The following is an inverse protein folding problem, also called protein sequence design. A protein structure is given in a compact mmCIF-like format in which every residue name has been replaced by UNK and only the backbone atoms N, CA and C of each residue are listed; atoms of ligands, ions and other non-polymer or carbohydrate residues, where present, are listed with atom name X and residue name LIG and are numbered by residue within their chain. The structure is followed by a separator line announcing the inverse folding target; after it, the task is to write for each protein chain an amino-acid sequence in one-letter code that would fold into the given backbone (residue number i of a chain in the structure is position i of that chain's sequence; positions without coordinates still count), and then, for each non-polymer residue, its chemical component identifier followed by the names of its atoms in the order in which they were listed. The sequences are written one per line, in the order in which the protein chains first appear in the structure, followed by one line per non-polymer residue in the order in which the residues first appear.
data_IF_320174987270
#
_entry.id   IF_320174987270
#
_cell.length_a   1.000
_cell.length_b   1.000
_cell.length_c   1.000
_cell.angle_alpha   90.00
_cell.angle_beta   90.00
_cell.angle_gamma   90.00
#
_symmetry.space_group_name_H-M   'P 1'
#
loop_
_entity.id
_entity.type
_entity.pdbx_description
1 polymer ?
#
# COMPACT_ATOMS: atom_id res chain seq x y z
N UNK A 1 -25.47 2.36 21.93
CA UNK A 1 -25.35 3.09 20.88
C UNK A 1 -24.46 1.90 19.90
N UNK A 2 -25.02 2.04 18.58
CA UNK A 2 -24.08 0.79 17.72
C UNK A 2 -23.21 1.27 17.67
N UNK A 3 -21.67 0.67 18.23
CA UNK A 3 -20.61 0.76 17.61
C UNK A 3 -20.22 0.53 16.00
N UNK A 4 -20.14 1.23 14.99
CA UNK A 4 -19.90 1.35 13.65
C UNK A 4 -18.36 0.22 13.90
N UNK A 5 -18.43 -1.42 13.48
CA UNK A 5 -17.56 -1.85 12.94
C UNK A 5 -16.29 -2.02 12.19
N UNK A 6 -17.43 -1.66 11.01
CA UNK A 6 -16.44 -1.04 9.60
C UNK A 6 -16.44 0.08 8.91
N UNK A 7 -15.86 0.78 8.52
CA UNK A 7 -16.57 1.88 8.00
C UNK A 7 -15.60 1.19 6.73
N UNK A 8 -16.38 1.56 5.42
CA UNK A 8 -15.71 1.49 3.89
C UNK A 8 -15.53 2.75 3.43
N UNK A 9 -15.14 3.59 3.34
CA UNK A 9 -14.52 4.64 2.50
C UNK A 9 -14.60 4.76 1.18
N UNK A 10 -15.26 5.63 0.86
CA UNK A 10 -14.89 5.68 -0.82
C UNK A 10 -13.74 6.28 -1.26
N UNK A 11 -13.25 6.16 -2.43
CA UNK A 11 -11.79 6.55 -2.66
C UNK A 11 -11.32 7.82 -2.81
N UNK A 12 -9.90 7.48 -1.88
CA UNK A 12 -9.54 8.87 -1.71
C UNK A 12 -8.24 9.39 -3.21
N UNK A 13 -8.42 10.58 -3.93
CA UNK A 13 -7.97 11.06 -4.57
C UNK A 13 -6.81 10.91 -4.09
N UNK A 14 -5.22 10.64 -4.74
CA UNK A 14 -4.28 10.85 -4.48
C UNK A 14 -3.83 12.54 -4.74
N UNK A 15 -4.17 12.73 -5.99
CA UNK A 15 -3.83 13.76 -6.78
C UNK A 15 -4.87 14.01 -7.86
N UNK A 16 -5.44 15.67 -8.27
CA UNK A 16 -6.20 15.91 -8.62
C UNK A 16 -6.62 17.19 -9.40
N UNK A 17 -6.80 18.00 -9.85
CA UNK A 17 -7.57 19.37 -10.31
C UNK A 17 -7.41 20.44 -8.88
N UNK A 18 -7.07 21.57 -9.23
CA UNK A 18 -7.42 22.19 -7.88
C UNK A 18 -8.56 21.93 -6.75
N UNK A 19 -9.65 22.47 -8.07
CA UNK A 19 -11.16 22.38 -7.47
C UNK A 19 -11.98 20.60 -7.20
N UNK A 20 -11.17 19.88 -6.39
CA UNK A 20 -10.97 18.78 -6.36
C UNK A 20 -12.05 18.53 -4.95
N UNK A 21 -13.14 18.35 -4.66
CA UNK A 21 -14.16 18.12 -3.50
C UNK A 21 -14.01 16.81 -2.45
N UNK A 22 -13.80 15.94 -3.52
CA UNK A 22 -13.97 14.71 -3.07
C UNK A 22 -13.21 14.52 -1.88
N UNK A 23 -11.77 14.62 -1.10
CA UNK A 23 -11.26 14.01 -0.32
C UNK A 23 -11.86 14.77 0.81
N UNK A 24 -12.49 16.40 0.76
CA UNK A 24 -12.93 16.72 1.93
C UNK A 24 -14.17 16.23 2.19
N UNK A 25 -15.45 15.49 1.41
CA UNK A 25 -16.57 14.86 1.62
C UNK A 25 -16.30 13.70 2.89
N UNK A 26 -14.76 12.76 2.07
CA UNK A 26 -14.49 11.70 2.74
C UNK A 26 -13.91 12.39 4.31
N UNK A 27 -13.31 13.42 4.62
CA UNK A 27 -13.11 14.20 5.33
C UNK A 27 -14.10 14.08 6.69
N UNK A 28 -15.27 14.78 5.75
CA UNK A 28 -16.55 14.74 6.44
C UNK A 28 -16.80 13.70 7.56
N UNK A 29 -17.01 12.96 6.51
CA UNK A 29 -17.61 11.36 6.82
C UNK A 29 -16.48 10.93 8.25
N UNK A 30 -15.41 10.93 7.89
CA UNK A 30 -14.15 10.27 8.99
C UNK A 30 -14.72 11.06 10.16
N UNK A 31 -14.54 12.19 10.21
CA UNK A 31 -14.83 12.64 11.06
C UNK A 31 -16.16 12.64 12.17
N UNK A 32 -17.22 12.03 11.72
CA UNK A 32 -18.29 11.80 12.74
C UNK A 32 -18.22 10.82 13.23
N UNK A 33 -16.90 9.87 13.21
CA UNK A 33 -16.70 9.05 14.06
C UNK A 33 -15.84 8.75 15.06
N UNK A 34 -15.39 8.87 16.08
CA UNK A 34 -14.28 8.43 16.96
C UNK A 34 -13.42 7.15 17.22
N UNK A 35 -14.16 6.27 17.03
CA UNK A 35 -13.77 4.64 16.83
C UNK A 35 -14.33 3.86 15.95
N UNK A 36 -13.63 3.34 15.22
CA UNK A 36 -14.39 2.10 14.41
C UNK A 36 -12.96 0.85 14.58
N UNK A 37 -13.70 -0.11 14.76
CA UNK A 37 -12.51 -1.09 15.01
C UNK A 37 -11.58 -1.74 13.26
N UNK A 38 -12.22 -0.97 12.32
CA UNK A 38 -11.16 -1.61 10.87
C UNK A 38 -12.30 -0.66 10.13
N UNK A 39 -11.15 0.30 9.36
CA UNK A 39 -11.08 1.27 8.27
C UNK A 39 -10.75 0.47 6.97
N UNK A 40 -11.48 0.79 6.21
CA UNK A 40 -11.03 0.41 4.60
C UNK A 40 -10.81 1.92 3.80
N UNK A 41 -9.84 2.52 3.23
CA UNK A 41 -9.55 2.92 2.64
C UNK A 41 -9.04 2.68 1.26
N UNK A 42 -9.44 3.35 0.00
CA UNK A 42 -8.28 3.14 -1.03
C UNK A 42 -7.96 4.50 -1.74
N UNK A 43 -7.08 4.71 -2.47
CA UNK A 43 -5.86 5.78 -2.21
C UNK A 43 -5.93 5.30 -3.91
N UNK A 44 -6.51 6.70 -4.83
CA UNK A 44 -6.77 6.49 -6.23
C UNK A 44 -5.48 7.22 -7.19
N UNK A 45 -5.01 7.01 -7.71
CA UNK A 45 -4.02 7.70 -8.67
C UNK A 45 -4.76 7.65 -9.86
N UNK A 46 -4.64 8.39 -10.63
CA UNK A 46 -4.92 8.62 -11.70
C UNK A 46 -3.89 8.74 -13.36
N UNK A 47 -4.02 7.63 -14.04
CA UNK A 47 -3.11 7.37 -14.94
C UNK A 47 -2.17 8.52 -15.26
N UNK A 48 -3.05 9.72 -15.97
CA UNK A 48 -1.85 11.39 -16.46
C UNK A 48 -2.08 11.91 -14.87
N UNK A 49 -1.35 12.49 -15.09
CA UNK A 49 -1.09 13.65 -13.54
C UNK A 49 -0.47 15.15 -14.11
N UNK A 50 -0.91 15.26 -15.33
CA UNK A 50 -0.39 16.56 -15.77
C UNK A 50 -1.15 17.45 -15.54
N UNK A 51 -0.85 18.57 -14.56
CA UNK A 51 -1.75 19.80 -14.01
C UNK A 51 -2.29 19.49 -12.65
N UNK A 52 -1.83 18.19 -12.00
CA UNK A 52 -3.12 17.52 -10.75
C UNK A 52 -2.25 18.42 -9.70
N UNK A 53 -2.53 18.86 -8.71
CA UNK A 53 -1.87 18.88 -7.12
C UNK A 53 -1.96 17.72 -6.26
N UNK A 54 -0.87 17.51 -5.08
CA UNK A 54 -1.24 16.40 -3.92
C UNK A 54 -2.46 16.89 -3.42
N UNK A 55 -3.44 15.85 -3.39
CA UNK A 55 -4.65 16.57 -2.89
C UNK A 55 -5.07 15.47 -0.82
N UNK A 56 -4.02 14.76 -0.67
CA UNK A 56 -4.09 14.09 0.31
C UNK A 56 -3.90 14.80 1.77
N UNK A 57 -3.21 16.15 1.20
CA UNK A 57 -3.60 17.10 2.51
C UNK A 57 -5.13 17.63 3.20
N UNK A 58 -6.32 17.27 2.23
CA UNK A 58 -7.37 17.14 2.70
C UNK A 58 -8.00 16.17 3.93
N UNK A 59 -7.53 15.47 3.92
CA UNK A 59 -7.59 14.18 5.02
C UNK A 59 -6.49 14.44 6.15
N UNK A 60 -7.25 15.36 6.90
CA UNK A 60 -6.48 15.53 8.15
C UNK A 60 -6.67 14.93 9.73
N UNK A 61 -7.52 13.78 9.85
CA UNK A 61 -7.87 13.10 10.71
C UNK A 61 -8.72 11.41 10.12
N UNK A 62 -7.90 10.95 10.99
CA UNK A 62 -8.64 9.55 10.98
C UNK A 62 -8.89 8.94 12.44
N UNK A 63 -10.61 8.40 12.50
CA UNK A 63 -10.80 7.66 13.41
C UNK A 63 -10.07 6.85 14.40
N UNK A 64 -9.75 6.78 15.42
CA UNK A 64 -9.48 5.78 16.16
C UNK A 64 -9.27 4.62 15.63
N UNK A 65 -8.49 3.45 15.02
CA UNK A 65 -8.77 2.03 14.53
C UNK A 65 -7.40 1.05 14.95
N UNK A 66 -8.23 -0.01 14.80
CA UNK A 66 -7.26 -1.21 15.18
C UNK A 66 -6.62 -1.63 14.26
N UNK A 67 -7.81 -1.93 12.81
CA UNK A 67 -7.26 -2.57 11.98
C UNK A 67 -7.53 -1.34 10.70
N UNK A 68 -6.24 -1.12 9.89
CA UNK A 68 -6.35 -0.22 8.76
C UNK A 68 -6.39 -1.66 7.51
N UNK A 69 -7.36 -1.30 6.42
CA UNK A 69 -7.25 -1.71 5.11
C UNK A 69 -6.72 -0.99 3.98
N UNK A 70 -5.96 -0.22 3.61
CA UNK A 70 -5.24 0.28 2.05
C UNK A 70 -5.21 -0.46 1.27
N UNK A 71 -6.26 -0.12 0.45
CA UNK A 71 -5.98 -0.32 -1.23
C UNK A 71 -5.19 0.77 -1.89
N UNK A 72 -4.03 0.64 -2.89
CA UNK A 72 -3.39 1.50 -3.44
C UNK A 72 -4.07 0.83 -5.04
N UNK A 73 -4.30 1.97 -5.74
CA UNK A 73 -4.95 1.94 -7.17
C UNK A 73 -3.56 3.04 -8.07
N UNK A 74 -2.66 2.59 -8.05
CA UNK A 74 -1.50 3.50 -8.44
C UNK A 74 -1.50 3.92 -9.71
N UNK A 75 -1.73 2.55 -10.07
CA UNK A 75 -1.66 2.74 -12.35
C UNK A 75 -0.11 3.58 -12.57
N UNK A 76 1.02 2.78 -11.77
CA UNK A 76 2.39 3.23 -12.01
C UNK A 76 3.14 3.74 -11.24
N UNK A 77 2.15 4.83 -10.66
CA UNK A 77 2.69 5.71 -10.02
C UNK A 77 3.52 5.56 -8.34
N UNK A 78 4.06 6.39 -7.89
CA UNK A 78 4.82 6.19 -6.35
C UNK A 78 3.47 6.09 -5.72
N UNK A 79 3.51 5.56 -4.59
CA UNK A 79 2.66 5.70 -3.34
C UNK A 79 2.71 5.89 -1.87
N UNK A 80 3.95 5.62 -2.27
CA UNK A 80 4.65 6.15 -0.87
C UNK A 80 4.36 7.22 0.27
N UNK A 81 4.19 8.74 -0.21
CA UNK A 81 3.81 9.35 0.47
C UNK A 81 2.56 9.48 0.75
N UNK A 82 1.37 9.00 0.26
CA UNK A 82 0.14 9.07 -0.10
C UNK A 82 0.12 7.99 1.14
N UNK A 83 0.85 6.43 1.56
CA UNK A 83 0.43 5.80 2.49
C UNK A 83 1.27 6.15 3.69
N UNK A 84 2.64 6.79 3.89
CA UNK A 84 2.86 7.64 4.66
C UNK A 84 1.97 8.56 5.15
N UNK A 85 1.09 9.43 4.59
CA UNK A 85 0.69 10.68 4.78
C UNK A 85 -1.24 9.51 5.84
N UNK A 86 -1.23 9.08 4.98
CA UNK A 86 -2.51 8.02 6.55
C UNK A 86 -1.89 7.40 7.16
N UNK A 87 -0.44 6.58 7.15
CA UNK A 87 0.30 5.96 8.42
C UNK A 87 -0.14 6.92 9.92
N UNK A 88 0.89 8.14 9.50
CA UNK A 88 1.19 9.19 10.46
C UNK A 88 -0.52 9.74 11.08
N UNK A 89 -1.60 9.85 10.40
CA UNK A 89 -2.97 9.55 11.07
C UNK A 89 -3.54 8.82 11.85
N UNK A 90 -2.92 7.55 11.45
CA UNK A 90 -3.68 6.11 12.66
C UNK A 90 -2.19 5.46 13.00
N UNK A 91 -1.32 5.72 14.13
CA UNK A 91 0.14 5.75 14.68
C UNK A 91 -0.53 4.38 15.81
N UNK A 92 -1.99 4.49 15.78
CA UNK A 92 -2.57 3.76 17.24
C UNK A 92 -2.92 2.06 16.14
N UNK A 93 -2.82 2.08 15.10
CA UNK A 93 -3.14 1.01 14.48
C UNK A 93 -2.42 -0.90 14.51
N UNK A 94 -3.07 -1.52 14.69
CA UNK A 94 -3.00 -3.11 15.23
C UNK A 94 -2.24 -3.75 14.12
N UNK A 95 -3.03 -3.91 13.09
CA UNK A 95 -3.50 -4.58 11.94
C UNK A 95 -3.12 -4.24 10.58
N UNK A 96 -2.20 -4.04 9.75
CA UNK A 96 -2.80 -3.23 8.12
C UNK A 96 -2.61 -4.62 7.12
N UNK A 97 -3.73 -4.34 6.40
CA UNK A 97 -3.45 -4.94 4.86
C UNK A 97 -3.24 -4.19 3.72
N UNK A 98 -2.13 -3.82 3.59
CA UNK A 98 -2.14 -3.31 2.38
C UNK A 98 -2.32 -3.84 0.54
N UNK A 99 -2.81 -3.59 -0.25
CA UNK A 99 -3.30 -3.98 -1.76
C UNK A 99 -2.70 -3.02 -2.73
N UNK A 100 -1.79 -4.19 -3.04
CA UNK A 100 -1.21 -3.13 -4.42
C UNK A 100 -1.89 -3.35 -5.55
N UNK A 101 -2.84 -2.52 -6.20
CA UNK A 101 -3.11 -2.75 -7.51
C UNK A 101 -2.85 -2.12 -8.82
N UNK A 102 -2.79 -2.47 -9.74
CA UNK A 102 -2.52 -1.76 -11.02
C UNK A 102 -4.03 -1.98 -12.08
N UNK A 103 -4.33 -1.25 -12.61
CA UNK A 103 -5.52 -1.22 -13.56
C UNK A 103 -5.12 -1.96 -15.11
N UNK A 104 -3.93 -1.88 -15.47
CA UNK A 104 -3.18 -2.30 -16.36
C UNK A 104 -1.69 -3.01 -16.28
N UNK A 105 -1.58 -3.96 -16.91
CA UNK A 105 -0.22 -4.75 -16.69
C UNK A 105 0.80 -4.35 -17.36
N UNK A 106 0.57 -2.90 -18.06
CA UNK A 106 1.48 -2.49 -18.96
C UNK A 106 1.39 -0.92 -18.89
N UNK A 107 1.21 -0.66 -17.70
CA UNK A 107 1.61 1.18 -17.26
C UNK A 107 3.34 1.08 -17.26
N UNK A 108 4.00 2.30 -17.58
CA UNK A 108 4.89 2.36 -17.42
C UNK A 108 5.46 2.89 -16.20
N UNK A 109 6.58 2.71 -15.57
CA UNK A 109 7.21 2.98 -14.82
C UNK A 109 6.95 4.69 -14.11
N UNK A 110 6.38 5.17 -12.82
CA UNK A 110 6.06 6.53 -12.80
C UNK A 110 7.85 6.85 -13.06
N UNK A 111 7.57 8.13 -13.85
CA UNK A 111 9.02 8.75 -14.48
C UNK A 111 9.44 9.71 -13.68
N UNK A 112 10.75 9.84 -13.66
CA UNK A 112 11.06 10.94 -12.76
C UNK A 112 10.68 12.21 -12.78
N UNK A 113 9.96 12.52 -13.76
CA UNK A 113 9.28 13.99 -13.89
C UNK A 113 8.03 14.02 -13.56
N UNK A 114 7.84 13.06 -12.71
CA UNK A 114 5.88 13.32 -12.14
C UNK A 114 6.41 13.61 -10.93
N UNK A 115 5.15 14.20 -9.96
CA UNK A 115 4.69 14.64 -9.56
C UNK A 115 4.81 13.66 -8.11
N UNK A 116 4.90 12.68 -8.52
CA UNK A 116 4.77 11.51 -7.42
C UNK A 116 6.96 11.91 -7.06
N UNK A 117 7.86 12.09 -7.88
CA UNK A 117 8.95 12.21 -7.41
C UNK A 117 9.53 13.03 -6.20
N UNK A 118 8.69 14.31 -6.32
CA UNK A 118 8.76 15.35 -5.59
C UNK A 118 8.20 15.40 -4.04
N UNK A 119 7.66 14.53 -3.80
CA UNK A 119 7.48 13.85 -2.39
C UNK A 119 7.80 12.66 -1.59
N UNK A 120 9.65 12.90 -1.89
CA UNK A 120 10.50 11.45 -1.48
C UNK A 120 10.78 11.33 -0.02
N UNK A 121 10.56 12.62 0.59
CA UNK A 121 10.48 12.46 2.43
C UNK A 121 10.01 11.41 3.49
N UNK A 122 8.82 10.58 2.79
CA UNK A 122 8.43 9.99 3.69
C UNK A 122 10.00 8.59 3.32
N UNK A 123 10.63 8.37 2.96
CA UNK A 123 11.86 7.76 2.77
C UNK A 123 12.65 7.97 3.78
N UNK A 124 12.92 9.51 4.24
CA UNK A 124 14.00 9.69 5.30
C UNK A 124 13.34 10.24 6.52
N UNK A 125 12.13 10.40 6.63
CA UNK A 125 11.08 10.44 7.79
C UNK A 125 11.06 9.51 8.49
N UNK A 126 11.14 9.67 9.71
CA UNK A 126 10.83 8.60 11.03
C UNK A 126 9.22 8.81 11.26
N UNK A 127 8.63 7.73 11.31
CA UNK A 127 7.46 7.54 11.72
C UNK A 127 7.80 6.31 12.60
N UNK A 128 6.96 6.61 13.63
CA UNK A 128 6.56 5.68 14.73
C UNK A 128 5.26 4.72 14.96
N UNK A 129 5.14 3.38 14.60
CA UNK A 129 4.06 2.51 14.36
C UNK A 129 4.24 1.86 15.70
N UNK A 130 4.29 1.71 16.72
CA UNK A 130 4.91 1.03 17.84
C UNK A 130 3.50 0.41 17.55
N UNK A 131 2.47 0.50 17.51
CA UNK A 131 1.26 -0.80 18.23
C UNK A 131 1.20 -1.54 16.87
N UNK A 132 1.75 -1.63 15.85
CA UNK A 132 1.17 -2.28 14.10
C UNK A 132 2.12 -3.36 15.09
N UNK A 133 1.47 -4.84 14.80
CA UNK A 133 1.98 -5.98 14.85
C UNK A 133 1.79 -6.73 13.85
N UNK A 134 1.01 -6.39 13.27
CA UNK A 134 0.18 -7.78 11.96
C UNK A 134 0.33 -6.59 10.88
N UNK A 135 1.23 -7.04 9.42
CA UNK A 135 1.00 -6.72 8.14
C UNK A 135 0.84 -7.46 7.35
N UNK A 136 -0.14 -7.62 5.96
CA UNK A 136 -0.51 -8.17 5.17
C UNK A 136 0.18 -7.13 3.78
N UNK A 137 0.66 -7.98 3.21
CA UNK A 137 1.00 -7.37 1.92
C UNK A 137 0.33 -8.13 0.73
N UNK A 138 -0.66 -7.64 -0.24
CA UNK A 138 -1.35 -8.51 -1.24
C UNK A 138 -0.67 -7.73 -2.31
N UNK A 139 -0.56 -8.49 -3.72
CA UNK A 139 0.02 -8.51 -4.93
C UNK A 139 1.40 -7.33 -4.74
N UNK A 140 2.27 -7.45 -3.96
CA UNK A 140 3.30 -7.43 -4.18
C UNK A 140 4.14 -7.12 -5.47
N UNK A 141 4.67 -6.53 -6.47
CA UNK A 141 5.29 -6.94 -7.97
C UNK A 141 6.95 -6.72 -7.64
N UNK A 142 7.75 -5.67 -6.56
CA UNK A 142 8.81 -6.06 -6.24
C UNK A 142 8.95 -4.90 -7.03
N UNK A 143 8.63 -3.49 -7.62
CA UNK A 143 9.30 -2.53 -7.93
C UNK A 143 9.60 -1.74 -6.99
N UNK A 144 10.67 -0.84 -7.52
CA UNK A 144 11.53 0.08 -6.30
C UNK A 144 10.98 0.31 -5.19
N UNK A 145 9.44 1.42 -5.42
CA UNK A 145 9.01 2.08 -4.83
C UNK A 145 7.99 1.70 -3.50
N UNK A 146 7.85 -0.14 -4.27
CA UNK A 146 7.25 -1.17 -3.04
C UNK A 146 8.21 -1.54 -2.26
N UNK A 147 9.55 -1.74 -2.44
CA UNK A 147 10.76 -2.46 -2.03
C UNK A 147 10.81 -1.39 -0.55
N UNK A 148 11.57 -0.56 -1.02
CA UNK A 148 11.55 0.70 -0.44
C UNK A 148 10.26 1.31 0.84
N UNK A 149 9.04 0.89 0.34
CA UNK A 149 8.38 1.27 1.23
C UNK A 149 8.36 0.05 2.34
N UNK A 150 8.15 -1.09 1.83
CA UNK A 150 8.27 -2.27 3.00
C UNK A 150 9.31 -2.13 3.43
N UNK A 151 10.47 -2.13 3.23
CA UNK A 151 11.36 -1.51 3.97
C UNK A 151 11.03 -0.15 5.05
N UNK A 152 10.74 0.95 4.93
CA UNK A 152 10.22 1.89 5.65
C UNK A 152 9.11 1.37 6.63
N UNK A 153 8.34 0.47 6.43
CA UNK A 153 7.59 -0.36 7.41
C UNK A 153 8.23 -0.87 8.06
N UNK A 154 9.34 -1.92 8.10
CA UNK A 154 10.13 -2.46 9.15
C UNK A 154 10.93 -1.32 10.03
N UNK A 155 11.15 -0.32 9.35
CA UNK A 155 11.96 0.83 10.28
C UNK A 155 10.79 1.11 11.44
N UNK A 156 9.50 1.71 11.05
CA UNK A 156 8.56 2.58 11.30
C UNK A 156 8.00 1.23 12.62
N UNK A 157 7.38 0.42 11.89
CA UNK A 157 7.35 -0.51 13.04
C UNK A 157 8.12 -1.71 14.06
N UNK A 158 8.26 -1.05 14.99
CA UNK A 158 9.67 -1.75 15.52
C UNK A 158 8.75 -2.96 16.44
N UNK A 159 7.65 -3.15 16.53
CA UNK A 159 7.16 -4.27 17.39
C UNK A 159 6.31 -5.39 16.57
N UNK A 160 6.74 -5.31 15.56
CA UNK A 160 5.93 -5.86 14.19
C UNK A 160 6.20 -7.29 14.68
N UNK A 161 5.50 -7.75 14.96
CA UNK A 161 5.39 -9.53 15.18
C UNK A 161 5.30 -10.65 13.97
N UNK A 162 4.80 -9.91 12.78
CA UNK A 162 4.40 -10.87 11.84
C UNK A 162 4.12 -10.42 10.01
N UNK A 163 4.64 -10.42 9.47
CA UNK A 163 4.46 -9.51 7.84
C UNK A 163 4.06 -11.04 6.82
N UNK A 164 3.14 -11.05 6.61
CA UNK A 164 2.68 -11.96 5.17
C UNK A 164 2.63 -11.09 4.15
N UNK A 165 3.07 -11.65 2.91
CA UNK A 165 3.88 -11.05 1.48
C UNK A 165 3.09 -11.91 0.90
N UNK A 166 2.12 -12.06 -0.09
CA UNK A 166 1.57 -12.12 -1.07
C UNK A 166 1.84 -11.29 -2.80
N UNK A 167 2.88 -12.08 -3.67
CA UNK A 167 3.73 -11.98 -4.49
C UNK A 167 2.38 -11.81 -5.53
N UNK A 168 2.79 -11.05 -6.00
CA UNK A 168 1.46 -10.47 -7.42
C UNK A 168 2.10 -11.88 -8.62
N UNK A 169 1.28 -12.37 -9.44
CA UNK A 169 1.17 -13.80 -10.13
C UNK A 169 1.79 -13.33 -11.28
N UNK A 170 2.18 -12.39 -12.02
CA UNK A 170 3.09 -11.98 -12.78
C UNK A 170 4.69 -11.96 -12.34
N UNK A 171 5.04 -11.95 -11.36
CA UNK A 171 6.26 -12.46 -10.51
C UNK A 171 7.16 -13.71 -10.94
N UNK A 172 8.45 -13.31 -11.74
CA UNK A 172 9.45 -14.62 -12.07
C UNK A 172 9.67 -15.29 -10.29
N UNK A 173 10.18 -16.72 -10.43
CA UNK A 173 10.58 -17.49 -9.36
C UNK A 173 11.75 -16.21 -9.16
N UNK A 174 12.57 -16.19 -9.95
CA UNK A 174 14.42 -15.68 -9.64
C UNK A 174 13.46 -14.35 -8.79
N UNK A 175 13.06 -13.49 -9.35
CA UNK A 175 12.51 -12.20 -8.86
C UNK A 175 11.95 -12.70 -7.39
N UNK A 176 11.36 -13.40 -7.22
CA UNK A 176 10.64 -13.97 -6.03
C UNK A 176 11.78 -14.26 -5.25
N UNK A 177 12.60 -14.73 -5.35
CA UNK A 177 13.73 -15.12 -4.64
C UNK A 177 14.84 -14.22 -4.34
N UNK A 178 15.19 -13.17 -5.13
CA UNK A 178 15.81 -11.75 -4.46
C UNK A 178 14.95 -11.02 -3.72
N UNK A 179 13.64 -11.22 -4.17
CA UNK A 179 12.95 -10.53 -2.86
C UNK A 179 12.92 -10.75 -1.72
N UNK A 180 12.83 -11.99 -1.50
CA UNK A 180 12.74 -12.56 0.06
C UNK A 180 13.72 -12.50 0.73
N UNK A 181 15.25 -12.63 -0.32
CA UNK A 181 16.35 -12.48 0.42
C UNK A 181 16.40 -10.98 1.12
N UNK A 182 16.08 -10.09 0.10
CA UNK A 182 16.21 -8.49 0.43
C UNK A 182 15.42 -7.86 1.28
N UNK A 183 14.03 -8.55 1.49
CA UNK A 183 12.40 -8.06 2.32
C UNK A 183 13.23 -9.03 3.80
N UNK A 184 14.15 -10.24 3.63
CA UNK A 184 14.71 -10.56 4.88
C UNK A 184 15.53 -9.88 6.03
N UNK A 185 16.31 -9.23 4.94
CA UNK A 185 17.39 -8.65 4.74
C UNK A 185 17.05 -7.06 5.74
N UNK A 186 15.58 -6.94 5.75
CA UNK A 186 15.14 -5.49 6.54
C UNK A 186 14.77 -5.88 7.88
N UNK A 187 13.96 -7.71 8.10
CA UNK A 187 13.66 -7.88 9.13
C UNK A 187 14.61 -7.83 10.49
N UNK A 188 13.82 -7.80 11.50
CA UNK A 188 14.18 -8.16 12.45
C UNK A 188 14.32 -9.83 13.15
N UNK A 189 15.31 -10.44 13.98
CA UNK A 189 15.03 -11.35 14.39
C UNK A 189 13.81 -12.17 14.90
N UNK A 190 13.26 -11.32 15.42
CA UNK A 190 11.77 -11.56 16.49
C UNK A 190 10.55 -11.94 15.51
N UNK A 191 11.08 -10.85 14.46
CA UNK A 191 9.72 -10.93 13.17
C UNK A 191 9.27 -11.97 12.24
N UNK A 192 8.11 -12.56 12.00
CA UNK A 192 8.18 -13.71 11.35
C UNK A 192 7.79 -13.10 10.10
N UNK A 193 8.32 -13.20 9.10
CA UNK A 193 8.15 -13.21 7.61
C UNK A 193 7.72 -14.34 6.79
N UNK A 194 6.77 -14.10 6.35
CA UNK A 194 6.08 -15.45 5.54
C UNK A 194 5.70 -14.78 4.15
N UNK A 195 5.97 -15.86 3.20
CA UNK A 195 6.09 -15.41 1.72
C UNK A 195 4.93 -15.99 1.11
N UNK A 196 3.87 -15.65 0.59
CA UNK A 196 3.25 -16.24 -0.56
C UNK A 196 3.44 -15.94 -1.91
N UNK A 197 3.23 -17.38 -2.90
CA UNK A 197 3.19 -16.79 -4.28
C UNK A 197 1.97 -18.09 -4.74
N UNK A 198 0.85 -16.96 -5.34
CA UNK A 198 -0.17 -17.88 -6.08
C UNK A 198 0.17 -17.46 -7.41
N UNK A 199 0.35 -19.13 -7.88
CA UNK A 199 0.42 -19.53 -9.25
C UNK A 199 -0.89 -19.70 -10.09
N UNK A 200 -1.13 -18.98 -10.97
CA UNK A 200 -2.54 -19.00 -11.79
C UNK A 200 -2.04 -20.69 -12.65
N UNK A 201 -3.10 -21.42 -12.16
CA UNK A 201 -2.74 -23.16 -12.86
C UNK A 201 -2.80 -23.40 -14.48
N UNK A 202 -3.66 -22.19 -14.76
CA UNK A 202 -3.72 -21.67 -16.49
C UNK A 202 -2.52 -21.76 -17.37
N UNK A 203 -1.36 -21.58 -16.53
CA UNK A 203 -0.14 -21.43 -17.22
C UNK A 203 1.02 -22.53 -17.78
N UNK A 204 0.68 -22.82 -16.70
CA UNK A 204 1.83 -25.00 -16.52
C UNK A 204 1.27 -25.65 -17.65
N UNK A 205 0.10 -25.18 -18.06
CA UNK A 205 -0.41 -26.02 -19.74
C UNK A 205 0.06 -25.75 -20.84
N UNK A 206 0.99 -24.37 -20.88
CA UNK A 206 1.44 -23.86 -22.05
C UNK A 206 2.78 -24.10 -21.82
N UNK A 207 3.74 -24.36 -21.10
CA UNK A 207 5.34 -24.76 -21.02
C UNK A 207 5.80 -26.43 -21.41
N UNK A 208 4.32 -27.46 -20.98
CA UNK A 208 4.71 -28.45 -21.37
C UNK A 208 4.56 -28.80 -22.68
N UNK A 209 3.89 -27.90 -23.63
CA UNK A 209 3.61 -28.34 -24.97
C UNK A 209 3.90 -27.78 -26.03
N UNK A 210 5.55 -28.02 -26.41
CA UNK A 210 5.93 -27.84 -27.39
C UNK A 210 7.54 -28.77 -27.55
N UNK A 211 6.90 -29.85 -28.06
CA UNK A 211 7.84 -30.91 -27.90
C UNK A 211 7.45 -32.24 -28.24
N UNK A 212 6.76 -32.19 -29.46
CA UNK A 212 7.03 -33.42 -30.52
C UNK A 212 6.22 -33.09 -31.88
N UNK A 213 7.07 -33.84 -32.92
CA UNK A 213 6.96 -33.40 -34.71
C UNK A 213 7.89 -32.20 -34.68
#
# INVERSE_FOLDING_TARGET
MAHLQVLLASYVLVYGPHDTRNNRAVQMLLKRFQVIHRLAIALFYQPHLGNCQYLMEDITVLPHITFLSLMVISNGHTFGASSFHVLRLCTGVRRMLLMLKTHSEAQPACSSFCICDELTNWKTEELNLNCLQEVEISYLTGVDHEVAFVKCLFRWATVLETIKINFHHSISGSKVRELCETLLSFSRSETCVEFYLHRNAARDAKDQGTGLL
#
